data_IF_426137300443
#
_entry.id   IF_426137300443
#
_cell.length_a   1.000
_cell.length_b   1.000
_cell.length_c   1.000
_cell.angle_alpha   90.00
_cell.angle_beta   90.00
_cell.angle_gamma   90.00
#
_symmetry.space_group_name_H-M   'P 1'
#
loop_
_entity.id
_entity.type
_entity.pdbx_description
1 polymer ?
#
# COMPACT_ATOMS: atom_id res chain seq x y z
N UNK A 1 10.23 -7.18 -20.08
CA UNK A 1 9.90 -7.02 -18.26
C UNK A 1 10.37 -8.16 -17.59
N UNK A 2 9.98 -9.63 -17.62
CA UNK A 2 11.21 -10.50 -17.36
C UNK A 2 12.86 -11.00 -17.62
N UNK A 3 12.85 -10.79 -18.83
CA UNK A 3 14.11 -11.28 -19.15
C UNK A 3 14.80 -9.86 -18.57
N UNK A 4 14.42 -8.70 -18.54
CA UNK A 4 15.07 -7.32 -17.69
C UNK A 4 15.33 -7.04 -16.30
N UNK A 5 14.10 -7.72 -15.61
CA UNK A 5 14.43 -8.03 -14.35
C UNK A 5 15.27 -9.29 -13.94
N UNK A 6 15.45 -10.69 -14.34
CA UNK A 6 16.36 -11.33 -14.34
C UNK A 6 17.83 -10.80 -14.71
N UNK A 7 18.00 -10.10 -15.66
CA UNK A 7 19.33 -9.36 -15.89
C UNK A 7 19.60 -8.62 -14.77
N UNK A 8 19.04 -7.86 -14.06
CA UNK A 8 19.03 -7.02 -13.34
C UNK A 8 19.27 -7.88 -11.89
N UNK A 9 18.66 -9.01 -11.87
CA UNK A 9 18.92 -9.92 -10.40
C UNK A 9 20.47 -10.69 -10.48
N UNK A 10 20.66 -10.75 -11.82
CA UNK A 10 22.25 -11.93 -11.81
C UNK A 10 23.29 -10.78 -12.18
N UNK A 11 23.18 -9.67 -12.53
CA UNK A 11 24.02 -9.11 -12.55
C UNK A 11 24.71 -7.63 -11.06
N UNK A 12 24.02 -8.70 -10.52
CA UNK A 12 23.83 -7.86 -9.18
C UNK A 12 24.27 -6.16 -8.53
N UNK A 13 23.62 -5.47 -9.12
CA UNK A 13 23.64 -4.24 -9.65
C UNK A 13 23.34 -3.30 -8.20
N UNK A 14 22.11 -3.67 -8.25
CA UNK A 14 21.19 -3.26 -7.25
C UNK A 14 21.18 -3.38 -5.51
N UNK A 15 21.46 -2.54 -4.47
CA UNK A 15 21.25 -2.72 -3.41
C UNK A 15 20.17 -3.21 -2.90
N UNK A 16 20.03 -4.46 -1.60
CA UNK A 16 19.12 -4.76 -1.04
C UNK A 16 18.35 -3.82 -0.93
N UNK A 17 18.47 -2.46 -0.47
CA UNK A 17 17.62 -1.56 -0.35
C UNK A 17 18.74 -0.42 -0.58
N UNK A 18 17.63 0.90 -0.88
CA UNK A 18 18.57 2.32 -1.15
C UNK A 18 18.85 2.80 -0.01
N UNK A 19 19.97 3.45 0.09
CA UNK A 19 20.14 4.40 0.61
C UNK A 19 19.46 5.36 1.37
N UNK A 20 19.34 6.42 2.40
CA UNK A 20 18.18 7.09 2.09
C UNK A 20 18.21 8.39 1.46
N UNK A 21 19.25 9.04 0.81
CA UNK A 21 19.06 9.57 -0.32
C UNK A 21 18.65 9.77 -1.24
N UNK A 22 18.75 8.08 -1.84
CA UNK A 22 17.86 8.18 -3.16
C UNK A 22 16.91 6.85 -2.70
N UNK A 23 16.09 6.98 -1.27
CA UNK A 23 15.12 6.29 -1.09
C UNK A 23 13.73 6.35 -2.10
N UNK A 24 12.80 5.43 -2.21
CA UNK A 24 12.03 5.29 -3.28
C UNK A 24 12.34 4.99 -4.83
N UNK A 25 13.71 4.68 -5.14
CA UNK A 25 14.36 4.46 -6.22
C UNK A 25 14.24 2.73 -6.19
N UNK A 26 13.84 1.84 -6.97
CA UNK A 26 13.84 0.73 -7.25
C UNK A 26 15.23 0.32 -6.78
N UNK A 27 14.73 -1.08 -5.63
CA UNK A 27 16.33 -1.82 -5.14
C UNK A 27 16.15 -3.23 -5.30
N UNK A 28 16.39 -3.98 -5.05
CA UNK A 28 16.69 -5.49 -5.38
C UNK A 28 15.63 -6.17 -4.94
N UNK A 29 14.89 -5.98 -3.70
CA UNK A 29 13.64 -6.43 -3.08
C UNK A 29 12.43 -5.58 -3.81
N UNK A 30 12.63 -4.76 -4.40
CA UNK A 30 11.38 -4.68 -5.58
C UNK A 30 11.97 -5.03 -6.67
N UNK A 31 13.15 -5.22 -7.23
CA UNK A 31 13.06 -6.06 -8.78
C UNK A 31 12.52 -7.81 -8.21
N UNK A 32 12.55 -8.14 -7.35
CA UNK A 32 12.69 -9.65 -7.03
C UNK A 32 10.74 -9.99 -6.53
N UNK A 33 10.17 -8.73 -5.64
CA UNK A 33 8.98 -9.14 -5.45
C UNK A 33 8.27 -8.36 -6.95
N UNK A 34 8.62 -7.71 -7.76
CA UNK A 34 8.54 -7.71 -9.32
C UNK A 34 8.32 -8.18 -10.34
N UNK A 35 9.05 -9.92 -10.17
CA UNK A 35 9.68 -10.77 -11.09
C UNK A 35 8.79 -11.75 -10.16
N UNK A 36 8.67 -12.02 -8.88
CA UNK A 36 7.57 -13.15 -8.14
C UNK A 36 6.34 -12.81 -8.70
N UNK A 37 5.32 -11.50 -8.89
CA UNK A 37 4.37 -11.35 -9.18
C UNK A 37 4.16 -11.61 -10.81
N UNK A 38 4.78 -11.24 -11.71
CA UNK A 38 5.05 -11.88 -13.01
C UNK A 38 5.23 -12.97 -13.61
N UNK A 39 5.97 -14.15 -12.32
CA UNK A 39 5.97 -15.67 -12.75
C UNK A 39 4.95 -15.94 -12.55
N UNK A 40 4.06 -15.51 -11.11
CA UNK A 40 3.16 -15.74 -10.24
C UNK A 40 1.58 -15.55 -11.45
N UNK A 41 1.48 -14.40 -12.23
CA UNK A 41 0.69 -14.71 -13.07
C UNK A 41 0.55 -15.57 -14.53
N UNK A 42 1.95 -14.98 -14.93
CA UNK A 42 2.29 -15.85 -16.23
C UNK A 42 2.90 -17.78 -16.39
N UNK A 43 3.03 -17.95 -15.06
CA UNK A 43 2.81 -19.62 -15.04
C UNK A 43 2.26 -20.61 -14.37
N UNK A 44 1.85 -21.53 -13.97
CA UNK A 44 0.91 -22.38 -12.91
C UNK A 44 1.78 -23.40 -12.18
N UNK A 45 1.27 -23.68 -11.58
CA UNK A 45 1.88 -24.91 -10.40
C UNK A 45 2.33 -26.23 -11.54
N UNK A 46 4.03 -26.59 -10.95
CA UNK A 46 4.36 -27.46 -12.26
C UNK A 46 5.25 -26.88 -12.54
N UNK A 47 5.10 -25.92 -12.92
CA UNK A 47 6.16 -24.76 -13.85
C UNK A 47 7.53 -24.32 -12.93
N UNK A 48 8.74 -24.90 -13.48
CA UNK A 48 9.95 -23.96 -12.63
C UNK A 48 9.80 -22.60 -12.47
N UNK A 49 9.62 -21.87 -13.11
CA UNK A 49 9.50 -20.34 -12.94
C UNK A 49 8.26 -20.01 -11.78
N UNK A 50 7.47 -21.09 -11.77
CA UNK A 50 5.91 -20.32 -10.55
C UNK A 50 6.88 -21.07 -9.17
N UNK A 51 7.51 -22.00 -9.16
CA UNK A 51 8.15 -22.58 -8.08
C UNK A 51 9.57 -21.52 -7.24
N UNK A 52 9.95 -20.52 -9.02
CA UNK A 52 10.97 -19.42 -8.58
C UNK A 52 10.40 -18.12 -8.16
N UNK A 53 9.09 -18.22 -8.38
CA UNK A 53 7.97 -17.27 -7.96
C UNK A 53 7.88 -17.06 -6.20
N UNK A 54 7.82 -18.46 -5.55
CA UNK A 54 7.52 -18.67 -4.13
C UNK A 54 9.06 -18.46 -3.63
N UNK A 55 10.43 -19.55 -4.15
CA UNK A 55 11.48 -18.95 -3.49
C UNK A 55 12.01 -16.85 -3.52
N UNK A 56 11.57 -16.18 -4.16
CA UNK A 56 11.63 -14.93 -4.89
C UNK A 56 11.13 -13.94 -3.86
N UNK A 57 9.41 -14.61 -3.44
CA UNK A 57 8.55 -14.09 -1.95
C UNK A 57 9.41 -14.12 -0.93
N UNK A 58 10.31 -15.61 -0.54
CA UNK A 58 10.81 -15.86 0.53
C UNK A 58 11.87 -15.26 0.34
N UNK A 59 12.81 -14.67 -0.49
CA UNK A 59 14.25 -14.45 -0.36
C UNK A 59 13.75 -12.63 0.12
N UNK A 60 12.43 -12.30 -0.54
CA UNK A 60 12.15 -10.63 0.31
C UNK A 60 11.56 -10.76 1.22
N UNK A 61 11.17 -11.81 1.83
CA UNK A 61 10.44 -11.67 3.09
C UNK A 61 11.66 -12.03 4.17
N UNK A 62 12.79 -12.99 3.96
CA UNK A 62 13.99 -13.00 4.51
C UNK A 62 15.36 -12.06 4.45
N UNK A 63 14.82 -10.97 3.78
CA UNK A 63 15.54 -9.79 3.67
C UNK A 63 15.98 -8.75 4.74
N UNK A 64 16.60 -8.44 5.12
CA UNK A 64 16.77 -7.79 6.69
C UNK A 64 16.71 -6.35 6.18
N UNK A 65 16.37 -5.97 5.04
CA UNK A 65 16.19 -4.61 4.57
C UNK A 65 14.62 -4.47 4.75
N UNK A 66 13.95 -5.64 4.93
CA UNK A 66 12.03 -5.51 4.96
C UNK A 66 11.77 -5.96 5.75
N UNK A 67 10.87 -5.76 6.57
CA UNK A 67 9.51 -6.17 7.77
C UNK A 67 9.40 -7.64 7.86
N UNK A 68 9.82 -8.31 8.15
CA UNK A 68 9.21 -9.70 8.45
C UNK A 68 7.83 -10.47 9.11
N UNK A 69 7.01 -10.51 8.34
CA UNK A 69 5.58 -10.87 8.81
C UNK A 69 5.38 -12.32 9.62
N UNK A 70 6.75 -13.50 9.35
CA UNK A 70 6.91 -14.54 10.45
C UNK A 70 7.33 -14.19 11.74
N UNK A 71 8.29 -13.35 12.27
CA UNK A 71 8.97 -13.13 13.66
C UNK A 71 8.52 -11.99 13.70
N UNK A 72 7.41 -10.30 13.42
CA UNK A 72 7.54 -9.35 13.26
C UNK A 72 8.60 -8.54 13.39
N UNK A 73 9.50 -8.74 13.11
CA UNK A 73 10.82 -7.90 13.16
C UNK A 73 10.47 -7.04 12.18
N UNK A 74 10.46 -5.66 12.58
CA UNK A 74 10.24 -4.61 11.95
C UNK A 74 9.08 -3.96 11.19
N UNK A 75 8.39 -5.25 11.71
CA UNK A 75 6.53 -4.04 11.33
C UNK A 75 6.04 -3.09 11.95
N UNK A 76 4.86 -2.09 11.39
CA UNK A 76 4.60 -1.35 12.10
C UNK A 76 3.28 -1.56 12.07
N UNK A 77 2.21 -0.89 13.26
CA UNK A 77 0.75 -0.63 13.23
C UNK A 77 0.63 -0.88 12.35
N UNK A 78 -0.71 -1.10 11.79
CA UNK A 78 -1.28 -0.64 10.24
C UNK A 78 -1.77 0.41 10.29
N UNK A 79 -2.34 1.39 11.42
CA UNK A 79 -2.30 2.47 10.76
C UNK A 79 -1.13 3.55 10.75
N UNK A 80 0.13 3.11 11.22
CA UNK A 80 1.30 3.53 10.63
C UNK A 80 2.34 3.31 9.55
N UNK A 81 1.31 2.22 8.63
CA UNK A 81 1.96 1.81 7.88
C UNK A 81 2.25 3.03 6.17
N UNK A 82 0.61 3.74 6.53
CA UNK A 82 0.13 4.71 5.57
C UNK A 82 0.37 6.15 6.14
N UNK A 83 0.95 6.65 7.19
CA UNK A 83 1.34 7.84 8.25
C UNK A 83 2.39 8.70 7.24
N UNK A 84 2.17 9.44 6.64
CA UNK A 84 3.33 10.53 6.18
C UNK A 84 4.51 10.92 7.28
N UNK A 85 4.33 10.97 8.52
CA UNK A 85 5.52 10.60 9.46
C UNK A 85 6.39 9.62 8.87
N UNK A 86 5.72 8.39 8.19
CA UNK A 86 6.78 7.33 8.44
C UNK A 86 6.71 6.68 7.27
N UNK A 87 6.69 7.70 6.11
CA UNK A 87 6.78 6.92 4.83
C UNK A 87 8.33 6.47 5.00
N UNK A 88 8.10 4.86 3.91
CA UNK A 88 9.19 3.56 3.05
C UNK A 88 9.50 2.96 4.44
N UNK A 89 8.67 3.20 5.40
CA UNK A 89 8.74 2.13 6.58
C UNK A 89 9.29 0.91 6.01
N UNK A 90 9.52 0.02 6.86
CA UNK A 90 9.86 -1.46 6.00
C UNK A 90 8.91 -2.73 5.60
N UNK A 91 7.85 -2.33 5.55
CA UNK A 91 6.63 -2.76 5.13
C UNK A 91 6.31 -2.30 3.84
N UNK A 92 7.25 -1.07 3.50
CA UNK A 92 6.86 -0.48 1.83
C UNK A 92 8.12 -1.08 1.39
N UNK A 93 7.95 -1.63 0.34
CA UNK A 93 9.29 -2.43 -0.84
C UNK A 93 9.25 -1.51 -2.02
N UNK A 94 7.86 -1.39 -2.31
CA UNK A 94 8.55 0.11 -3.97
C UNK A 94 7.17 0.83 -3.69
N UNK A 95 6.90 2.48 -3.71
CA UNK A 95 6.35 3.00 -3.70
C UNK A 95 6.91 4.49 -4.84
N UNK A 96 5.56 5.20 -5.68
CA UNK A 96 5.37 6.11 -5.87
C UNK A 96 5.85 7.64 -4.98
N UNK A 97 6.81 8.11 -5.32
CA UNK A 97 6.76 8.71 -3.82
C UNK A 97 6.52 10.54 -4.55
N UNK A 98 5.75 11.13 -3.31
CA UNK A 98 5.08 12.55 -3.34
C UNK A 98 5.93 13.79 -2.48
N UNK A 99 5.97 14.50 -3.01
CA UNK A 99 6.33 15.54 -2.15
C UNK A 99 5.60 16.80 -2.26
N UNK A 100 4.76 17.27 -1.45
CA UNK A 100 4.04 18.57 -1.30
C UNK A 100 5.08 19.79 -1.03
N UNK A 101 4.53 20.89 -0.79
CA UNK A 101 4.88 22.29 -0.67
C UNK A 101 5.54 23.04 -2.00
N UNK A 102 4.18 22.88 -3.09
CA UNK A 102 3.67 23.10 -4.33
C UNK A 102 5.03 23.69 -5.41
N UNK A 103 5.77 22.13 -5.36
CA UNK A 103 7.17 21.88 -6.17
C UNK A 103 6.46 21.35 -7.51
N UNK A 104 5.45 21.06 -7.80
CA UNK A 104 4.83 20.37 -8.75
C UNK A 104 5.08 18.61 -8.29
N UNK A 105 5.34 18.10 -7.70
CA UNK A 105 5.45 16.76 -7.14
C UNK A 105 4.37 16.02 -5.62
N UNK A 106 3.27 17.08 -6.28
CA UNK A 106 1.93 16.81 -4.41
C UNK A 106 1.27 15.35 -4.89
N UNK A 107 0.86 15.24 -4.38
CA UNK A 107 0.21 13.30 -4.18
C UNK A 107 -1.67 14.12 -4.75
N UNK A 108 -2.15 13.42 -5.57
CA UNK A 108 -3.60 14.25 -5.34
C UNK A 108 -5.23 13.52 -5.02
N UNK A 109 -4.04 12.58 -4.55
CA UNK A 109 -5.63 11.19 -3.57
C UNK A 109 -6.26 11.74 -2.83
N UNK A 110 -5.37 12.14 -1.78
CA UNK A 110 -6.59 13.43 -1.23
C UNK A 110 -7.66 13.83 -1.37
N UNK A 111 -7.20 14.75 -2.53
CA UNK A 111 -8.54 15.63 -3.36
C UNK A 111 -9.50 14.78 -3.81
N UNK A 112 -9.03 13.43 -4.59
CA UNK A 112 -9.39 12.52 -5.42
C UNK A 112 -10.67 12.16 -4.15
N UNK A 113 -9.95 11.44 -2.96
CA UNK A 113 -10.55 10.09 -2.54
C UNK A 113 -11.63 11.27 -1.54
N UNK A 114 -11.40 12.71 -1.22
CA UNK A 114 -12.39 13.14 0.06
C UNK A 114 -13.62 13.22 -0.80
N UNK A 115 -14.46 13.75 0.41
CA UNK A 115 -15.90 13.82 -0.21
C UNK A 115 -16.51 14.89 -1.09
N UNK A 116 -17.50 14.64 -2.06
CA UNK A 116 -17.56 15.80 -2.27
C UNK A 116 -18.43 17.49 -1.41
N UNK A 117 -18.34 18.45 -1.83
CA UNK A 117 -18.32 19.74 -1.40
C UNK A 117 -18.70 19.44 0.13
N UNK A 118 -17.38 19.00 0.22
CA UNK A 118 -17.27 18.68 2.21
C UNK A 118 -16.59 20.07 3.03
N UNK A 119 -16.23 21.08 1.91
CA UNK A 119 -16.08 22.29 2.67
C UNK A 119 -15.00 23.05 3.18
N UNK A 120 -13.67 22.05 2.80
CA UNK A 120 -12.82 22.19 3.77
C UNK A 120 -12.44 21.42 4.49
N UNK A 121 -13.81 21.25 5.28
CA UNK A 121 -13.39 19.94 6.37
C UNK A 121 -12.87 18.79 6.40
N UNK A 122 -12.78 18.22 5.19
CA UNK A 122 -11.59 16.85 5.12
C UNK A 122 -10.65 17.66 4.25
N UNK A 123 -10.83 17.96 3.20
CA UNK A 123 -9.64 18.74 2.44
C UNK A 123 -9.83 19.84 1.97
N UNK A 124 -8.62 20.43 1.77
CA UNK A 124 -8.55 21.98 1.22
C UNK A 124 -8.81 21.92 -0.68
N UNK A 125 -9.80 23.00 -0.80
CA UNK A 125 -9.79 23.23 -2.16
C UNK A 125 -11.10 22.27 -2.46
N UNK A 126 -11.33 21.76 -3.88
CA UNK A 126 -11.83 20.75 -4.91
C UNK A 126 -11.73 19.19 -4.52
N UNK A 127 -12.71 18.69 -4.21
CA UNK A 127 -12.98 17.32 -4.50
C UNK A 127 -13.68 16.58 -5.12
N UNK A 128 -13.18 15.29 -5.19
CA UNK A 128 -13.63 14.46 -6.40
C UNK A 128 -14.83 13.26 -5.58
N UNK A 129 -14.69 12.69 -5.12
CA UNK A 129 -15.45 11.71 -4.33
C UNK A 129 -15.46 10.51 -4.82
N UNK A 130 -14.03 10.14 -5.19
CA UNK A 130 -13.56 9.14 -6.45
C UNK A 130 -13.48 7.52 -5.25
N UNK A 131 -13.83 6.39 -5.53
CA UNK A 131 -13.17 5.55 -4.65
C UNK A 131 -14.07 5.47 -3.31
N UNK A 132 -15.46 5.76 -3.66
CA UNK A 132 -16.27 6.10 -2.04
C UNK A 132 -16.75 4.46 -1.91
N UNK A 133 -16.40 4.46 -0.59
CA UNK A 133 -16.64 2.64 0.11
C UNK A 133 -17.97 2.54 0.22
N UNK A 134 -18.50 1.26 -0.29
CA UNK A 134 -19.78 0.81 -0.29
C UNK A 134 -20.18 0.42 0.74
N UNK A 135 -21.67 0.21 0.74
CA UNK A 135 -22.18 -0.50 2.58
C UNK A 135 -21.08 -2.22 2.87
N UNK A 136 -21.42 -2.91 1.17
CA UNK A 136 -21.26 -4.32 1.43
C UNK A 136 -19.38 -4.38 1.99
N UNK A 137 -18.37 -3.48 1.49
CA UNK A 137 -17.11 -3.33 2.28
C UNK A 137 -17.13 -2.91 3.62
N UNK A 138 -18.25 -1.99 4.22
CA UNK A 138 -17.98 -1.49 5.64
C UNK A 138 -18.85 -3.24 6.50
N UNK A 139 -19.99 -3.92 5.95
CA UNK A 139 -20.30 -5.03 6.25
C UNK A 139 -19.17 -5.80 6.42
N UNK A 140 -18.56 -5.94 5.12
CA UNK A 140 -17.53 -7.35 5.06
C UNK A 140 -16.52 -7.11 6.27
N UNK A 141 -16.13 -5.88 6.81
CA UNK A 141 -14.84 -5.52 8.07
C UNK A 141 -15.66 -5.57 9.31
N UNK A 142 -17.48 -5.59 9.05
CA UNK A 142 -17.82 -6.19 10.72
C UNK A 142 -18.49 -7.58 10.69
N UNK A 143 -18.21 -8.44 9.53
CA UNK A 143 -18.97 -9.65 9.76
C UNK A 143 -18.60 -10.37 10.58
N UNK A 144 -17.34 -10.70 11.02
CA UNK A 144 -16.85 -11.86 12.03
C UNK A 144 -17.10 -11.73 13.78
N UNK A 145 -17.92 -10.44 13.65
CA UNK A 145 -17.84 -10.54 15.16
C UNK A 145 -16.82 -9.36 15.95
N UNK A 146 -15.65 -9.41 15.63
CA UNK A 146 -14.82 -8.28 16.07
C UNK A 146 -14.59 -7.36 14.81
N UNK A 147 -14.75 -5.79 15.43
CA UNK A 147 -14.23 -4.86 14.45
C UNK A 147 -12.59 -5.04 13.76
N UNK A 148 -12.79 -5.27 12.57
CA UNK A 148 -11.62 -5.25 12.13
C UNK A 148 -11.32 -3.81 12.25
N UNK A 149 -9.51 -3.50 12.85
CA UNK A 149 -8.65 -2.50 12.45
C UNK A 149 -8.78 -1.79 11.64
N UNK A 150 -8.45 -2.51 10.58
CA UNK A 150 -8.44 -2.04 9.01
C UNK A 150 -9.32 -0.85 8.56
N UNK A 151 -10.74 -1.19 9.15
CA UNK A 151 -11.58 -0.69 8.89
C UNK A 151 -11.34 0.84 9.26
N UNK A 152 -10.86 1.33 10.84
CA UNK A 152 -10.58 3.09 10.90
C UNK A 152 -9.93 3.91 10.57
N UNK A 153 -9.13 2.77 9.63
CA UNK A 153 -7.61 3.34 9.27
C UNK A 153 -7.80 3.22 7.54
N UNK A 154 -8.81 2.57 6.66
CA UNK A 154 -8.87 2.98 5.55
C UNK A 154 -10.54 3.48 4.75
N UNK A 155 -11.28 3.71 6.01
CA UNK A 155 -12.27 4.03 5.75
C UNK A 155 -13.25 5.12 6.93
N UNK A 156 -12.94 6.50 6.30
CA UNK A 156 -13.96 7.40 7.05
C UNK A 156 -15.46 7.39 6.60
N UNK A 157 -16.50 6.67 7.79
CA UNK A 157 -17.80 7.16 7.57
C UNK A 157 -18.51 8.42 7.90
N UNK A 158 -17.96 9.33 8.40
CA UNK A 158 -18.24 10.36 8.39
C UNK A 158 -17.61 11.84 8.56
N UNK A 159 -17.75 12.82 8.71
CA UNK A 159 -16.92 13.97 9.08
C UNK A 159 -17.31 15.03 9.39
N UNK A 160 -16.79 15.77 10.24
CA UNK A 160 -17.37 16.92 11.36
C UNK A 160 -17.21 18.28 10.56
N UNK A 161 -18.15 19.04 10.11
CA UNK A 161 -18.52 20.04 9.46
C UNK A 161 -18.24 21.17 10.41
N UNK A 162 -16.66 21.84 10.70
CA UNK A 162 -16.84 23.25 11.59
C UNK A 162 -17.97 24.23 11.31
N UNK A 163 -18.44 24.23 9.80
CA UNK A 163 -19.73 25.86 10.04
C UNK A 163 -20.54 25.14 10.44
N UNK A 164 -20.87 23.79 10.66
CA UNK A 164 -22.69 24.09 10.85
C UNK A 164 -22.77 22.90 12.74
N UNK A 165 -21.21 22.94 12.86
CA UNK A 165 -21.09 21.82 14.27
C UNK A 165 -21.40 20.92 14.45
N UNK A 166 -21.67 19.93 13.60
CA UNK A 166 -22.47 18.82 13.45
C UNK A 166 -21.22 17.44 12.34
N UNK A 167 -21.67 16.48 12.89
CA UNK A 167 -20.91 15.18 11.77
C UNK A 167 -22.02 15.10 10.65
N UNK A 168 -21.76 15.27 9.86
CA UNK A 168 -22.05 14.65 8.13
C UNK A 168 -22.20 13.28 8.16
N UNK A 169 -23.39 12.44 8.45
CA UNK A 169 -23.21 11.09 8.86
C UNK A 169 -24.11 10.27 7.80
N UNK A 170 -24.62 11.27 6.78
CA UNK A 170 -25.41 10.56 5.48
C UNK A 170 -25.21 11.69 4.06
N UNK A 171 -25.67 10.35 3.14
CA UNK A 171 -24.93 11.13 1.73
C UNK A 171 -23.89 10.74 1.43
N UNK A 172 -23.32 11.55 0.53
CA UNK A 172 -21.61 11.28 0.70
C UNK A 172 -20.31 11.49 1.40
N UNK A 173 -20.96 10.73 2.43
CA UNK A 173 -20.14 11.61 3.81
C UNK A 173 -18.73 10.53 3.66
N UNK A 174 -19.13 9.44 3.26
CA UNK A 174 -18.02 8.36 3.27
C UNK A 174 -16.72 8.50 2.29
N UNK A 175 -15.11 8.25 2.41
CA UNK A 175 -13.90 8.09 1.56
C UNK A 175 -13.41 7.04 1.80
N UNK A 176 -12.30 7.18 1.44
CA UNK A 176 -11.04 6.63 1.41
C UNK A 176 -10.01 7.45 2.61
N UNK A 177 -9.89 7.10 3.90
CA UNK A 177 -9.11 7.82 4.77
C UNK A 177 -7.73 7.58 4.34
N UNK A 178 -7.29 6.44 4.17
CA UNK A 178 -5.96 6.03 4.08
C UNK A 178 -4.81 6.97 3.53
N UNK A 179 -5.69 7.13 1.99
CA UNK A 179 -5.03 8.61 1.97
C UNK A 179 -5.06 9.76 1.67
N UNK A 180 -6.28 10.27 2.46
CA UNK A 180 -6.62 11.41 2.85
C UNK A 180 -6.14 11.99 3.96
N UNK A 181 -4.82 12.83 3.60
CA UNK A 181 -4.25 13.43 4.79
C UNK A 181 -3.92 15.01 4.31
N UNK A 182 -4.30 15.79 5.91
CA UNK A 182 -4.41 16.89 5.31
C UNK A 182 -3.07 17.68 4.27
N UNK A 183 -3.86 18.83 3.71
CA UNK A 183 -2.71 19.46 2.77
C UNK A 183 -2.81 20.63 2.88
N UNK A 184 -1.96 21.61 2.45
CA UNK A 184 -2.01 23.14 2.21
C UNK A 184 -2.51 23.74 1.26
N UNK A 185 -2.26 22.98 -0.06
CA UNK A 185 -2.67 23.29 -1.33
C UNK A 185 -3.31 22.27 -2.17
N UNK A 186 -4.30 22.64 -3.13
CA UNK A 186 -5.12 21.73 -3.45
C UNK A 186 -4.30 20.54 -4.07
N UNK A 187 -4.34 19.20 -4.33
CA UNK A 187 -4.08 18.23 -5.32
C UNK A 187 -1.86 18.44 -4.76
N UNK A 188 -1.74 19.15 -3.77
CA UNK A 188 -0.31 19.06 -3.12
C UNK A 188 -0.31 17.87 -2.25
N UNK A 189 -0.68 16.65 -1.73
CA UNK A 189 -0.50 15.79 -0.75
C UNK A 189 0.74 15.18 -0.71
N UNK A 190 1.06 15.21 0.27
CA UNK A 190 2.82 13.97 0.93
C UNK A 190 2.39 12.41 1.05
N UNK A 191 1.16 12.46 0.63
CA UNK A 191 1.32 10.54 0.88
C UNK A 191 1.75 10.03 -0.63
N UNK A 192 2.75 9.06 -0.39
CA UNK A 192 2.77 8.03 -0.86
C UNK A 192 1.82 6.59 -0.89
N UNK A 193 2.37 6.76 -2.59
CA UNK A 193 1.30 5.18 -3.11
C UNK A 193 1.87 4.05 -3.03
N UNK A 194 2.18 3.26 -1.79
CA UNK A 194 2.46 1.78 -2.37
C UNK A 194 2.16 1.00 -3.32
N UNK A 195 2.98 0.48 -4.08
CA UNK A 195 2.66 -0.11 -4.73
C UNK A 195 3.34 -1.65 -5.00
N UNK A 196 4.19 -2.09 -3.99
CA UNK A 196 4.63 -3.10 -3.49
C UNK A 196 4.22 -3.29 -1.56
N UNK A 197 3.98 -4.12 -1.17
CA UNK A 197 4.32 -4.52 0.73
C UNK A 197 4.78 -5.44 0.49
N UNK A 198 4.97 -5.57 1.56
CA UNK A 198 5.48 -6.97 2.94
C UNK A 198 3.98 -7.85 2.79
N UNK A 199 3.36 -7.29 3.31
CA UNK A 199 1.96 -7.81 3.08
C UNK A 199 1.39 -8.58 1.77
N UNK A 200 1.75 -7.64 0.37
CA UNK A 200 1.44 -8.36 -0.51
C UNK A 200 1.57 -9.52 -0.80
N UNK A 201 3.49 -9.23 -0.68
CA UNK A 201 4.69 -10.49 -0.97
C UNK A 201 4.14 -12.01 0.10
N UNK A 202 3.77 -11.70 1.05
CA UNK A 202 3.51 -12.81 2.17
C UNK A 202 2.08 -13.73 1.56
N UNK A 203 1.19 -12.70 1.40
CA UNK A 203 0.20 -13.29 1.03
C UNK A 203 0.17 -14.26 -0.90
N UNK A 204 1.52 -13.33 -1.62
CA UNK A 204 1.72 -14.21 -2.85
C UNK A 204 1.81 -15.41 -2.35
N UNK A 205 3.07 -15.39 -1.33
CA UNK A 205 4.02 -16.24 -1.02
C UNK A 205 3.19 -17.79 -0.21
N UNK A 206 2.01 -17.37 0.22
CA UNK A 206 1.33 -18.53 0.92
C UNK A 206 0.42 -18.84 -0.53
N UNK A 207 -0.15 -18.44 -1.09
CA UNK A 207 -0.87 -18.72 -2.25
C UNK A 207 -0.13 -19.59 -3.05
N UNK A 208 1.21 -19.09 -3.47
CA UNK A 208 2.37 -20.11 -4.30
C UNK A 208 2.68 -21.74 -3.95
N UNK A 209 2.40 -21.30 -2.23
CA UNK A 209 3.41 -22.61 -1.29
C UNK A 209 2.09 -23.33 -1.45
N UNK A 210 1.07 -23.15 -1.22
CA UNK A 210 -0.05 -23.77 -0.80
C UNK A 210 -0.52 -24.43 -2.49
N UNK A 211 0.07 -24.01 -3.54
CA UNK A 211 -0.82 -24.44 -5.23
C UNK A 211 0.47 -25.48 -5.23
N UNK A 212 1.65 -25.34 -4.89
CA UNK A 212 3.09 -26.25 -4.87
C UNK A 212 2.75 -27.63 -4.06
N UNK A 213 2.71 -26.94 -3.02
CA UNK A 213 2.63 -28.34 -1.60
C UNK A 213 1.04 -28.61 -1.01
N UNK A 214 0.37 -28.12 -1.00
CA UNK A 214 -0.78 -28.27 -0.59
C UNK A 214 -0.78 -27.36 0.98
N UNK A 215 -2.15 -27.30 1.32
CA UNK A 215 -2.77 -26.41 2.97
C UNK A 215 -1.93 -27.02 3.82
N UNK A 216 -0.71 -28.02 3.74
CA UNK A 216 -0.20 -28.75 4.80
C UNK A 216 1.64 -27.99 4.90
N UNK A 217 1.65 -27.22 3.82
CA UNK A 217 3.16 -26.88 3.58
C UNK A 217 3.63 -25.77 4.62
#
# INVERSE_FOLDING_TARGET
>A
IEGDLERILENGMLPERMADADMGRADRNAAKALLAKVYATHYKSGDAKYARAAQLCKEVLESAAVGNPQTGADLVAYNKIFDITNEMNKEIIFAARYLSGNVGLGSPFGNMFAPVNNGANVIIGTSSGYNTPSDNIITAYTMRGATDKRLDVNIAQKYFNSTTQEWVTTGNCRYCKKYTNPVSTQYDGESDWPIIRVGDIALLYAELTNEISGPSA
#
